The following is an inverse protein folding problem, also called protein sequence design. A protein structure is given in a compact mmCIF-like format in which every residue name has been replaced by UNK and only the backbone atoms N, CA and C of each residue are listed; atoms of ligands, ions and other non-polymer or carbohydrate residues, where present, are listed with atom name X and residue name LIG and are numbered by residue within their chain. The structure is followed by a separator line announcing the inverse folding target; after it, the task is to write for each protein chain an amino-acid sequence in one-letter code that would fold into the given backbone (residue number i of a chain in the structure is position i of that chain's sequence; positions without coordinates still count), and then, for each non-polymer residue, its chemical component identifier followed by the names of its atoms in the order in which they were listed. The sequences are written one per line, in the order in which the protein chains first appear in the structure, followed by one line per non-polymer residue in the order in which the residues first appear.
data_IF_049682691087
#
_entry.id   IF_049682691087
#
_cell.length_a   1.000
_cell.length_b   1.000
_cell.length_c   1.000
_cell.angle_alpha   90.00
_cell.angle_beta   90.00
_cell.angle_gamma   90.00
#
_symmetry.space_group_name_H-M   'P 1'
#
loop_
_entity.id
_entity.type
_entity.pdbx_description
1 polymer ?
#
# COMPACT_ATOMS: atom_id res chain seq x y z
N UNK A 1 31.92 -4.26 5.48
CA UNK A 1 31.07 -5.41 5.30
C UNK A 1 29.72 -4.67 4.95
N UNK A 2 29.47 -5.03 3.51
CA UNK A 2 27.77 -5.13 2.61
C UNK A 2 26.91 -6.15 3.52
N UNK A 3 26.00 -5.90 4.52
CA UNK A 3 25.30 -6.29 4.84
C UNK A 3 23.99 -6.26 3.82
N UNK A 4 24.00 -7.44 3.19
CA UNK A 4 22.95 -7.51 1.95
C UNK A 4 21.67 -7.44 3.12
N UNK A 5 20.74 -6.05 2.69
CA UNK A 5 19.52 -6.44 3.00
C UNK A 5 18.61 -7.33 2.60
N UNK A 6 18.62 -8.23 3.40
CA UNK A 6 17.57 -9.60 3.08
C UNK A 6 16.43 -8.99 3.00
N UNK A 7 14.78 -9.15 2.61
CA UNK A 7 13.85 -9.06 2.47
C UNK A 7 13.23 -10.08 3.62
N UNK A 8 13.03 -9.40 4.91
CA UNK A 8 12.37 -10.49 5.76
C UNK A 8 11.42 -9.68 6.49
N UNK A 9 9.88 -10.09 6.31
CA UNK A 9 8.91 -9.97 6.59
C UNK A 9 7.91 -10.69 7.83
N UNK A 10 8.78 -11.81 8.03
CA UNK A 10 8.14 -13.00 8.89
C UNK A 10 7.56 -11.87 10.19
N UNK A 11 7.96 -10.46 10.39
CA UNK A 11 6.82 -9.75 11.79
C UNK A 11 5.44 -9.38 11.20
N UNK A 12 5.15 -9.41 9.68
CA UNK A 12 3.85 -9.30 9.43
C UNK A 12 3.60 -10.45 8.79
N UNK A 13 3.87 -11.64 9.21
CA UNK A 13 3.45 -13.00 9.14
C UNK A 13 3.32 -12.95 7.86
N UNK A 14 4.28 -13.09 6.46
CA UNK A 14 4.23 -12.59 5.04
C UNK A 14 5.19 -13.17 4.46
N UNK A 15 5.57 -13.92 3.46
CA UNK A 15 6.98 -13.94 2.97
C UNK A 15 7.55 -13.19 1.85
N UNK A 16 8.50 -12.71 1.37
CA UNK A 16 9.04 -12.14 0.34
C UNK A 16 8.43 -12.12 -1.21
N UNK A 17 8.13 -13.53 -1.28
CA UNK A 17 6.95 -13.62 -2.10
C UNK A 17 5.65 -13.45 -2.30
N UNK A 18 4.99 -13.12 -1.24
CA UNK A 18 3.70 -12.41 -1.14
C UNK A 18 3.87 -11.22 -1.20
N UNK A 19 4.34 -10.20 -0.39
CA UNK A 19 5.11 -8.99 -0.72
C UNK A 19 5.02 -9.03 -1.95
N UNK A 20 6.20 -9.15 -3.09
CA UNK A 20 6.30 -9.12 -4.20
C UNK A 20 4.60 -9.51 -5.04
N UNK A 21 4.48 -10.68 -4.63
CA UNK A 21 2.86 -10.88 -5.56
C UNK A 21 1.88 -9.50 -4.84
N UNK A 22 1.99 -9.06 -4.11
CA UNK A 22 0.89 -7.68 -3.20
C UNK A 22 1.38 -6.59 -4.25
N UNK A 23 2.51 -6.42 -4.15
CA UNK A 23 2.85 -5.31 -5.02
C UNK A 23 2.81 -5.30 -6.53
N UNK A 24 3.41 -6.45 -7.15
CA UNK A 24 2.62 -6.65 -8.26
C UNK A 24 0.84 -6.50 -9.16
N UNK A 25 0.30 -7.05 -7.81
CA UNK A 25 -1.37 -6.90 -8.12
C UNK A 25 -1.41 -5.87 -7.87
N UNK A 26 -1.03 -4.76 -6.86
CA UNK A 26 -1.23 -3.24 -6.28
C UNK A 26 -0.68 -2.25 -7.83
N UNK A 27 0.09 -2.77 -8.26
CA UNK A 27 0.40 -2.21 -9.30
C UNK A 27 -0.71 -2.47 -10.74
N UNK A 28 -0.74 -3.98 -11.26
CA UNK A 28 -1.46 -4.14 -12.29
C UNK A 28 -2.89 -4.07 -12.02
N UNK A 29 -3.62 -3.54 -10.58
CA UNK A 29 -4.79 -3.45 -10.11
C UNK A 29 -5.07 -1.41 -10.81
N UNK A 30 -3.67 -0.81 -10.50
CA UNK A 30 -3.68 0.58 -10.85
C UNK A 30 -3.56 0.82 -12.30
N UNK A 31 -2.70 0.18 -13.03
CA UNK A 31 -2.35 0.14 -14.21
C UNK A 31 -3.74 -0.07 -15.37
N UNK A 32 -4.54 -1.03 -14.85
CA UNK A 32 -5.49 -1.22 -15.40
C UNK A 32 -6.93 -0.57 -15.05
N UNK A 33 -6.90 -0.06 -14.13
CA UNK A 33 -8.31 1.05 -13.89
C UNK A 33 -7.90 2.46 -14.34
N UNK A 34 -6.58 3.14 -14.11
CA UNK A 34 -6.18 4.57 -14.71
C UNK A 34 -5.54 4.83 -16.32
N UNK A 35 -5.37 3.22 -16.82
CA UNK A 35 -5.38 3.11 -18.12
C UNK A 35 -6.24 3.51 -19.16
N UNK A 36 -7.71 3.33 -18.39
CA UNK A 36 -8.91 4.15 -19.21
C UNK A 36 -9.37 4.80 -18.46
N UNK A 37 -9.22 6.20 -17.70
CA UNK A 37 -9.99 7.09 -17.09
C UNK A 37 -8.55 8.18 -17.00
N UNK A 38 -7.33 8.50 -17.15
CA UNK A 38 -5.98 9.44 -16.66
C UNK A 38 -5.39 8.66 -17.16
N UNK A 39 -4.48 8.06 -17.96
CA UNK A 39 -3.36 7.38 -18.26
C UNK A 39 -2.74 8.18 -18.23
N UNK A 40 -2.09 9.64 -18.16
CA UNK A 40 -1.03 10.41 -17.51
C UNK A 40 -0.73 10.36 -16.41
N UNK A 41 -1.62 9.94 -15.54
CA UNK A 41 -1.37 10.22 -14.08
C UNK A 41 -1.12 8.52 -13.80
N UNK A 42 -0.68 7.44 -14.58
CA UNK A 42 -0.23 6.85 -14.01
C UNK A 42 2.17 6.60 -14.24
N UNK A 43 2.11 8.02 -14.88
CA UNK A 43 3.11 8.31 -14.59
C UNK A 43 4.20 8.16 -12.99
N UNK A 44 2.94 8.50 -12.27
CA UNK A 44 3.26 8.55 -10.77
C UNK A 44 2.43 7.46 -9.72
N UNK A 45 0.89 6.85 -10.80
CA UNK A 45 0.64 6.12 -9.67
C UNK A 45 0.78 4.67 -10.09
N UNK A 46 1.35 4.35 -11.60
CA UNK A 46 2.07 2.74 -11.17
C UNK A 46 3.27 2.73 -10.65
N UNK A 47 4.32 3.55 -10.49
CA UNK A 47 5.50 3.14 -9.88
C UNK A 47 5.16 3.14 -8.10
N UNK A 48 4.49 4.47 -7.75
CA UNK A 48 3.87 4.37 -6.42
C UNK A 48 3.11 3.05 -6.00
N UNK A 49 1.93 2.57 -6.37
CA UNK A 49 1.26 1.39 -6.06
C UNK A 49 2.24 -0.07 -6.42
N UNK A 50 2.97 -0.04 -6.68
CA UNK A 50 4.05 -1.25 -6.69
C UNK A 50 4.94 -1.04 -5.66
N UNK A 51 5.27 0.37 -4.91
CA UNK A 51 6.14 0.61 -3.57
C UNK A 51 5.25 0.89 -3.01
N UNK A 52 4.58 0.78 -2.60
CA UNK A 52 3.51 1.22 -1.14
C UNK A 52 3.66 0.38 -0.18
N UNK A 53 4.38 -0.68 -0.16
CA UNK A 53 4.24 -1.92 0.94
C UNK A 53 5.80 -2.01 1.41
N UNK A 54 6.91 -0.75 0.70
CA UNK A 54 8.40 -1.25 0.70
C UNK A 54 8.90 -0.72 2.19
N UNK A 55 7.92 0.13 2.52
CA UNK A 55 8.56 0.64 4.02
C UNK A 55 8.14 -0.50 5.59
N UNK A 56 7.29 -1.14 4.77
CA UNK A 56 6.84 -2.38 6.00
C UNK A 56 8.30 -3.49 5.46
N UNK A 57 9.31 -3.08 4.82
CA UNK A 57 10.99 -3.89 5.06
C UNK A 57 11.58 -3.10 5.86
N UNK A 58 11.66 -2.50 6.17
CA UNK A 58 12.18 -1.98 7.02
C UNK A 58 12.12 -1.88 8.78
N UNK A 59 10.44 -1.37 8.40
CA UNK A 59 9.77 -1.64 9.78
C UNK A 59 10.09 -2.76 10.84
N UNK A 60 9.61 -4.19 9.80
CA UNK A 60 10.06 -5.34 9.98
C UNK A 60 11.69 -5.45 10.66
N UNK A 61 12.54 -4.91 10.17
CA UNK A 61 13.89 -4.92 10.57
C UNK A 61 13.91 -4.73 11.45
N UNK A 62 13.48 -3.05 11.95
CA UNK A 62 13.72 -2.72 13.48
C UNK A 62 12.55 -3.51 14.28
N UNK A 63 11.31 -4.11 13.91
CA UNK A 63 11.18 -4.82 14.66
C UNK A 63 12.06 -6.32 15.31
N UNK A 64 12.48 -6.80 14.31
CA UNK A 64 13.89 -7.50 14.42
C UNK A 64 14.93 -7.34 15.40
N UNK A 65 15.44 -6.24 15.09
CA UNK A 65 16.60 -5.59 16.09
C UNK A 65 16.10 -5.22 17.36
N UNK A 66 15.12 -4.95 17.36
CA UNK A 66 14.53 -4.44 18.93
C UNK A 66 13.78 -5.42 19.75
N UNK A 67 13.79 -6.75 19.43
CA UNK A 67 13.18 -7.83 19.88
C UNK A 67 11.59 -8.16 19.71
N UNK A 68 10.67 -7.28 19.15
CA UNK A 68 9.22 -7.05 19.41
C UNK A 68 8.77 -7.62 18.46
N UNK A 69 9.19 -8.59 17.61
CA UNK A 69 8.78 -9.64 16.36
C UNK A 69 7.28 -10.62 17.23
N UNK A 70 7.60 -10.86 18.48
CA UNK A 70 6.67 -11.68 19.02
C UNK A 70 5.28 -11.00 19.32
N UNK A 71 5.57 -9.68 20.10
CA UNK A 71 4.34 -8.85 20.31
C UNK A 71 3.37 -8.09 19.22
N UNK A 72 4.41 -7.74 18.07
CA UNK A 72 3.79 -7.06 16.94
C UNK A 72 2.95 -8.47 15.89
N UNK A 73 3.62 -9.65 15.83
CA UNK A 73 2.93 -10.42 15.94
C UNK A 73 1.22 -10.84 16.08
N UNK A 74 1.57 -11.11 17.60
CA UNK A 74 0.49 -11.48 18.60
C UNK A 74 -0.86 -10.19 18.19
N UNK A 75 -0.40 -9.02 18.11
CA UNK A 75 -1.10 -8.08 17.89
C UNK A 75 -1.84 -8.05 16.12
N UNK A 76 -1.35 -8.57 15.10
CA UNK A 76 -1.46 -8.77 14.16
C UNK A 76 -2.44 -9.56 14.05
N UNK A 77 -2.65 -10.82 14.80
CA UNK A 77 -3.50 -11.38 14.61
C UNK A 77 -4.83 -11.53 15.31
N UNK A 78 -5.03 -9.71 15.79
CA UNK A 78 -6.43 -9.30 15.91
C UNK A 78 -7.35 -8.42 15.76
N UNK A 79 -6.00 -8.04 13.80
CA UNK A 79 -6.74 -6.74 13.31
C UNK A 79 -6.70 -7.25 12.16
N UNK A 80 -7.93 -7.09 10.80
CA UNK A 80 -7.72 -7.11 9.65
C UNK A 80 -8.12 -6.31 8.61
N UNK A 81 -7.47 -5.15 8.85
CA UNK A 81 -7.49 -3.91 8.54
C UNK A 81 -6.41 -3.13 8.02
N UNK A 82 -5.93 -2.54 6.81
CA UNK A 82 -4.71 -1.44 6.54
C UNK A 82 -4.75 -0.23 7.62
N UNK A 83 -6.01 -0.06 8.13
CA UNK A 83 -6.07 1.13 8.85
C UNK A 83 -5.77 0.83 10.18
N UNK A 84 -5.86 -0.48 10.84
CA UNK A 84 -5.69 -1.17 12.57
C UNK A 84 -4.02 -1.61 12.20
N UNK A 85 -3.83 -1.81 11.09
CA UNK A 85 -2.50 -1.91 11.14
C UNK A 85 -1.19 -0.82 10.87
N UNK A 86 -2.09 0.38 9.94
CA UNK A 86 -1.12 1.25 10.47
C UNK A 86 -1.18 2.49 12.15
N UNK A 87 -2.30 2.08 12.69
CA UNK A 87 -2.46 1.89 14.35
C UNK A 87 -1.42 1.03 14.74
N UNK A 88 -0.88 -0.13 14.89
CA UNK A 88 0.00 -0.76 15.41
C UNK A 88 1.08 -0.84 14.67
N UNK A 89 1.54 -0.43 13.83
CA UNK A 89 3.03 0.06 13.49
C UNK A 89 2.96 1.33 14.30
N UNK A 90 2.54 2.34 14.44
CA UNK A 90 2.35 3.95 14.67
C UNK A 90 2.70 3.45 16.88
N UNK A 91 1.46 2.83 16.96
CA UNK A 91 1.74 1.97 18.41
C UNK A 91 3.25 1.02 19.56
N UNK A 92 3.77 0.89 17.89
CA UNK A 92 4.69 -0.28 18.12
C UNK A 92 6.20 0.50 17.90
N UNK A 93 6.55 1.14 17.03
CA UNK A 93 7.29 2.10 16.20
C UNK A 93 7.36 3.60 15.95
N UNK A 94 6.11 4.43 16.55
CA UNK A 94 6.17 5.65 16.31
C UNK A 94 5.99 6.16 14.83
N UNK A 95 6.00 5.23 13.76
CA UNK A 95 6.12 5.50 12.52
C UNK A 95 4.94 4.39 12.12
N UNK A 96 4.32 4.76 10.68
CA UNK A 96 3.53 4.19 9.70
C UNK A 96 4.40 3.80 8.58
N UNK A 97 4.25 2.68 7.92
CA UNK A 97 4.73 2.41 6.18
C UNK A 97 4.89 2.95 5.37
N UNK A 98 4.14 4.07 5.37
CA UNK A 98 4.07 5.34 4.15
C UNK A 98 4.87 6.27 4.49
N UNK A 99 4.98 6.36 6.10
CA UNK A 99 5.74 7.89 6.49
C UNK A 99 7.02 7.19 6.43
N UNK A 100 7.72 5.99 6.26
CA UNK A 100 8.96 5.25 5.80
C UNK A 100 9.00 5.82 4.48
N UNK A 101 8.23 4.96 3.44
CA UNK A 101 8.60 4.94 2.49
C UNK A 101 8.61 6.26 1.81
N UNK A 102 7.65 7.28 2.15
CA UNK A 102 8.07 8.36 1.58
C UNK A 102 9.29 8.96 2.08
N UNK A 103 9.91 8.68 3.14
CA UNK A 103 11.89 9.09 3.41
C UNK A 103 12.37 8.68 2.81
N UNK A 104 12.19 7.30 2.12
CA UNK A 104 12.91 6.25 1.53
C UNK A 104 12.81 6.80 0.10
N UNK A 105 12.05 7.48 -0.58
CA UNK A 105 11.89 8.10 -1.56
C UNK A 105 12.86 9.23 -1.61
N UNK A 106 12.81 10.34 -0.33
CA UNK A 106 13.68 11.17 -0.10
C UNK A 106 14.85 11.36 -0.37
N UNK A 107 15.59 10.09 0.13
CA UNK A 107 16.62 9.53 0.35
C UNK A 107 17.25 9.11 -1.04
N UNK A 108 15.96 8.81 -2.02
CA UNK A 108 16.70 8.01 -3.25
C UNK A 108 16.38 9.37 -4.24
N UNK A 109 16.04 10.78 -4.00
CA UNK A 109 15.62 12.14 -4.65
C UNK A 109 14.49 11.52 -5.66
N UNK A 110 13.63 10.76 -5.46
CA UNK A 110 12.44 10.49 -6.06
C UNK A 110 11.70 11.60 -6.17
N UNK A 111 10.72 12.10 -7.02
CA UNK A 111 9.93 12.68 -7.23
C UNK A 111 9.05 13.19 -6.25
N UNK A 112 8.39 14.12 -5.91
CA UNK A 112 8.14 14.79 -4.94
C UNK A 112 6.26 14.04 -4.43
N UNK A 113 6.03 14.28 -5.60
CA UNK A 113 4.28 13.53 -5.84
C UNK A 113 4.27 12.11 -5.85
N UNK A 114 5.46 11.63 -6.22
CA UNK A 114 5.61 10.08 -5.87
C UNK A 114 5.63 9.53 -4.07
N UNK A 115 6.36 10.67 -3.46
CA UNK A 115 6.73 10.16 -2.39
C UNK A 115 4.87 10.74 -1.61
N UNK A 116 4.69 11.81 -1.85
CA UNK A 116 3.79 12.60 -0.57
C UNK A 116 2.42 11.61 -1.16
N UNK A 117 2.03 10.93 -2.66
CA UNK A 117 0.65 10.34 -3.08
C UNK A 117 1.07 9.13 -1.84
N UNK A 118 2.07 8.13 -1.61
CA UNK A 118 1.97 7.41 -0.48
C UNK A 118 1.76 7.43 0.97
N UNK A 119 2.74 8.64 1.16
CA UNK A 119 2.42 9.26 2.56
C UNK A 119 0.85 9.52 2.75
N UNK A 120 0.07 10.71 2.02
CA UNK A 120 -1.07 10.58 2.55
C UNK A 120 -2.10 9.76 2.25
N UNK A 121 -1.90 8.20 1.66
CA UNK A 121 -2.70 7.46 1.09
C UNK A 121 -3.61 6.63 2.49
N UNK A 122 -3.30 7.04 3.36
CA UNK A 122 -4.01 6.59 4.77
C UNK A 122 -4.84 8.28 5.21
N UNK A 123 -4.70 9.26 5.13
CA UNK A 123 -5.55 10.27 5.59
C UNK A 123 -5.41 11.23 3.84
N UNK A 124 -6.24 11.05 2.77
CA UNK A 124 -6.07 11.49 1.41
C UNK A 124 -6.81 12.96 1.58
N UNK A 125 -7.56 12.75 2.69
CA UNK A 125 -8.37 14.57 2.70
C UNK A 125 -6.86 15.49 2.99
N UNK A 126 -5.87 15.34 3.68
CA UNK A 126 -4.90 16.22 4.30
C UNK A 126 -3.92 16.39 3.10
N UNK A 127 -3.71 15.73 1.64
CA UNK A 127 -2.93 16.30 0.91
C UNK A 127 -2.69 17.33 0.62
N UNK A 128 -2.14 17.93 -0.28
CA UNK A 128 -2.28 19.02 -0.98
C UNK A 128 -3.12 19.26 -2.35
N UNK A 129 -3.83 19.98 -3.04
CA UNK A 129 -4.50 19.56 -3.59
C UNK A 129 -4.36 18.89 -4.94
N UNK A 130 -3.24 18.61 -5.90
CA UNK A 130 -2.45 18.07 -6.77
C UNK A 130 -2.04 16.89 -6.65
N UNK A 131 -2.32 16.36 -5.13
CA UNK A 131 -1.91 15.04 -4.59
C UNK A 131 -3.20 14.19 -4.18
N UNK A 132 -4.36 15.06 -3.86
CA UNK A 132 -5.56 14.58 -2.91
C UNK A 132 -5.97 13.49 -4.32
N UNK A 133 -5.94 13.68 -5.71
CA UNK A 133 -6.35 12.36 -6.68
C UNK A 133 -5.46 10.97 -6.50
N UNK A 134 -3.75 11.33 -6.24
CA UNK A 134 -2.91 10.52 -6.17
C UNK A 134 -3.59 9.72 -4.76
N UNK A 135 -3.48 9.95 -3.77
CA UNK A 135 -3.40 9.34 -2.56
C UNK A 135 -4.49 8.45 -2.27
N UNK A 136 -5.82 9.32 -3.03
CA UNK A 136 -7.15 8.39 -2.59
C UNK A 136 -7.18 7.68 -3.67
N UNK A 137 -6.79 7.33 -4.56
CA UNK A 137 -6.32 6.48 -5.72
C UNK A 137 -5.62 5.22 -5.07
N UNK A 138 -4.33 5.66 -4.30
CA UNK A 138 -3.52 4.28 -4.06
C UNK A 138 -4.27 3.99 -2.63
N UNK A 139 -5.18 4.74 -1.68
CA UNK A 139 -6.37 4.02 -0.81
C UNK A 139 -6.81 2.99 -1.27
N UNK A 140 -7.70 3.17 -2.33
CA UNK A 140 -8.39 2.55 -2.81
C UNK A 140 -7.93 1.17 -3.06
N UNK A 141 -6.55 1.09 -4.05
CA UNK A 141 -5.80 0.10 -4.51
C UNK A 141 -5.29 -0.60 -3.08
N UNK A 142 -4.83 -0.10 -2.26
CA UNK A 142 -4.30 -0.75 -1.07
C UNK A 142 -4.85 -1.35 0.24
N UNK A 143 -6.81 -0.83 0.01
CA UNK A 143 -7.68 -1.14 0.44
C UNK A 143 -8.36 -2.44 -0.11
N UNK A 144 -8.28 -2.86 -1.60
CA UNK A 144 -8.61 -3.80 -2.32
C UNK A 144 -7.10 -4.99 -2.37
N UNK A 145 -6.20 -4.57 -2.09
CA UNK A 145 -4.87 -5.67 -2.21
C UNK A 145 -4.38 -4.96 -1.02
N UNK A 146 -3.62 -5.99 0.20
CA UNK A 146 -3.28 -5.84 1.08
C UNK A 146 -2.51 -7.72 1.43
N UNK A 147 -1.84 -7.14 3.47
CA UNK A 147 -1.63 -8.53 3.36
C UNK A 147 -2.56 -9.49 4.22
N UNK A 148 -3.62 -8.69 4.71
CA UNK A 148 -5.01 -9.43 4.68
C UNK A 148 -5.84 -9.83 3.66
N UNK A 149 -6.11 -9.20 2.89
CA UNK A 149 -7.17 -9.17 1.73
C UNK A 149 -6.76 -9.26 0.34
N UNK A 150 -6.66 -10.22 -0.62
CA UNK A 150 -6.35 -9.99 -2.11
C UNK A 150 -7.08 -9.73 -3.03
N UNK A 151 -7.83 -8.93 -3.36
CA UNK A 151 -9.23 -8.95 -4.41
C UNK A 151 -10.47 -9.91 -3.87
N UNK A 152 -10.31 -10.15 -2.50
CA UNK A 152 -11.85 -11.15 -2.28
C UNK A 152 -13.03 -10.42 -2.38
N UNK A 153 -14.05 -10.57 -2.18
CA UNK A 153 -15.42 -10.08 -2.01
C UNK A 153 -15.26 -8.68 -0.63
N UNK A 154 -14.31 -9.21 0.40
CA UNK A 154 -14.53 -8.36 0.91
C UNK A 154 -13.43 -7.05 1.25
N UNK A 155 -12.40 -7.01 0.32
CA UNK A 155 -11.56 -6.03 0.38
C UNK A 155 -12.08 -5.66 -1.08
N UNK A 156 -12.95 -6.03 -2.02
CA UNK A 156 -13.37 -5.73 -3.04
C UNK A 156 -14.45 -4.55 -3.00
N UNK A 157 -15.45 -4.95 -2.01
CA UNK A 157 -16.32 -4.36 -1.64
C UNK A 157 -15.87 -2.99 -0.86
N UNK A 158 -15.28 -2.83 0.12
CA UNK A 158 -14.30 -2.17 0.72
C UNK A 158 -13.96 -0.95 0.09
N UNK A 159 -13.07 -1.72 -0.85
CA UNK A 159 -12.37 -0.56 -1.70
C UNK A 159 -13.42 0.51 -2.73
N UNK A 160 -15.02 -0.26 -3.03
CA UNK A 160 -15.71 0.31 -3.73
C UNK A 160 -16.89 1.25 -3.27
N UNK A 161 -16.86 0.98 -1.94
CA UNK A 161 -17.24 2.20 -0.83
C UNK A 161 -16.46 3.49 -0.94
N UNK A 162 -15.38 3.30 -1.08
CA UNK A 162 -14.21 4.76 -1.22
C UNK A 162 -14.53 4.94 -2.49
N UNK A 163 -14.40 3.83 -3.59
CA UNK A 163 -15.36 4.63 -4.86
C UNK A 163 -15.79 5.67 -5.13
N UNK A 164 -17.16 5.21 -4.49
CA UNK A 164 -18.59 5.98 -4.04
C UNK A 164 -18.26 7.41 -3.44
N UNK A 165 -17.21 7.17 -2.49
CA UNK A 165 -17.24 8.32 -1.42
C UNK A 165 -16.63 9.47 -2.22
N UNK A 166 -14.91 9.16 -2.91
CA UNK A 166 -14.26 9.59 -4.01
C UNK A 166 -14.89 9.99 -5.28
N UNK A 167 -16.51 9.81 -5.58
CA UNK A 167 -16.62 10.56 -6.76
C UNK A 167 -15.79 9.37 -8.40
N UNK A 168 -15.26 8.16 -7.96
CA UNK A 168 -14.61 7.89 -8.87
C UNK A 168 -15.65 7.05 -9.72
N UNK A 169 -14.86 6.54 -10.89
CA UNK A 169 -16.04 5.65 -12.31
C UNK A 169 -16.07 4.47 -11.48
N UNK A 170 -17.21 3.70 -11.02
CA UNK A 170 -17.47 2.48 -10.08
C UNK A 170 -17.21 1.40 -11.20
N UNK A 171 -17.47 1.44 -12.49
CA UNK A 171 -17.41 0.20 -13.39
C UNK A 171 -16.17 0.02 -13.75
N UNK A 172 -15.18 1.61 -13.95
CA UNK A 172 -13.91 0.96 -14.69
C UNK A 172 -12.88 0.73 -13.47
N UNK A 173 -13.17 0.85 -12.37
CA UNK A 173 -12.32 -0.14 -10.94
C UNK A 173 -12.82 -1.61 -11.18
N UNK A 174 -13.90 -1.84 -11.28
CA UNK A 174 -14.48 -3.11 -10.94
C UNK A 174 -14.09 -4.44 -12.74
N UNK A 175 -14.03 -3.56 -13.99
CA UNK A 175 -13.47 -3.72 -14.86
C UNK A 175 -12.10 -4.25 -14.56
N UNK A 176 -11.29 -3.70 -13.87
CA UNK A 176 -9.67 -3.55 -13.68
C UNK A 176 -9.73 -4.75 -12.58
N UNK A 177 -10.52 -4.65 -11.42
CA UNK A 177 -10.35 -5.58 -10.95
C UNK A 177 -10.88 -7.36 -11.43
N UNK A 178 -11.81 -7.30 -12.26
CA UNK A 178 -12.02 -8.20 -13.40
C UNK A 178 -10.60 -9.42 -14.17
N UNK A 179 -9.80 -8.04 -14.30
CA UNK A 179 -9.09 -7.96 -15.49
C UNK A 179 -7.54 -8.78 -14.69
N UNK A 180 -7.30 -7.96 -13.47
CA UNK A 180 -6.69 -8.69 -12.22
C UNK A 180 -6.50 -10.14 -11.98
N UNK A 181 -8.06 -10.51 -11.89
CA UNK A 181 -8.37 -11.56 -11.32
C UNK A 181 -8.25 -12.78 -12.42
N UNK A 182 -8.35 -12.58 -13.58
CA UNK A 182 -8.44 -13.30 -14.48
C UNK A 182 -6.98 -13.80 -15.08
N UNK A 183 -5.82 -12.61 -14.68
CA UNK A 183 -4.34 -13.00 -14.90
C UNK A 183 -3.45 -13.77 -13.64
N UNK A 184 -4.49 -13.71 -12.45
CA UNK A 184 -3.67 -14.74 -10.93
C UNK A 184 -3.97 -16.25 -11.48
#
# INVERSE_FOLDING_TARGET
IKKTFSINLEPYDITAQDFLNISIMQNALMYHWYSKIKPKNLEILSPASFMLEVGKIVLAHELTENNQVAEFKTKLKQISSTYDLALLESEILDITNEEVTAKIFEQWNLEIELGNSILYSNTPEEAPDHIKEYARALKVVKTAVNIFNQLDDVSVNNATLLINEYGFERDTFLMAVSKVKDNL
#
